data_IF_848249963826
#
_entry.id   IF_848249963826
#
_cell.length_a   1.000
_cell.length_b   1.000
_cell.length_c   1.000
_cell.angle_alpha   90.00
_cell.angle_beta   90.00
_cell.angle_gamma   90.00
#
_symmetry.space_group_name_H-M   'P 1'
#
loop_
_entity.id
_entity.type
_entity.pdbx_description
1 polymer ?
#
# COMPACT_ATOMS: atom_id res chain seq x y z
N UNK A 1 -53.08 -31.46 20.35
CA UNK A 1 -53.14 -30.43 21.92
C UNK A 1 -52.13 -30.81 22.69
N UNK A 2 -50.94 -29.77 23.36
CA UNK A 2 -50.89 -27.97 22.87
C UNK A 2 -49.59 -28.17 23.55
N UNK A 3 -48.58 -27.51 22.96
CA UNK A 3 -47.61 -26.38 23.71
C UNK A 3 -46.76 -26.75 25.31
N UNK A 4 -45.85 -27.02 25.36
CA UNK A 4 -44.83 -25.78 26.07
C UNK A 4 -44.18 -26.17 27.70
N UNK A 5 -43.13 -26.10 27.75
CA UNK A 5 -41.70 -24.97 27.47
C UNK A 5 -40.96 -25.51 28.76
N UNK A 6 -39.39 -25.64 28.68
CA UNK A 6 -38.67 -24.63 29.64
C UNK A 6 -37.18 -25.81 29.44
N UNK A 7 -36.58 -25.29 28.43
CA UNK A 7 -35.76 -24.04 28.59
C UNK A 7 -34.41 -24.15 29.81
N UNK A 8 -33.28 -24.38 29.31
CA UNK A 8 -31.80 -23.55 29.68
C UNK A 8 -30.55 -24.66 29.88
N UNK A 9 -29.53 -24.39 28.86
CA UNK A 9 -28.49 -23.10 28.97
C UNK A 9 -27.27 -24.36 28.84
N UNK A 10 -26.80 -23.60 27.62
CA UNK A 10 -25.60 -23.42 26.60
C UNK A 10 -24.74 -23.09 27.66
N UNK A 11 -23.61 -24.01 28.13
CA UNK A 11 -21.98 -23.89 28.82
C UNK A 11 -21.43 -24.47 28.19
N UNK A 12 -21.08 -24.51 26.93
CA UNK A 12 -19.96 -24.82 26.06
C UNK A 12 -18.97 -23.35 26.14
N UNK A 13 -17.86 -23.70 27.28
CA UNK A 13 -17.07 -22.52 27.04
C UNK A 13 -16.17 -22.76 25.76
N UNK A 14 -16.26 -21.92 25.19
CA UNK A 14 -14.98 -21.62 23.62
C UNK A 14 -14.12 -20.95 24.40
N UNK A 15 -13.03 -21.72 24.60
CA UNK A 15 -11.80 -21.42 25.02
C UNK A 15 -11.53 -20.56 23.73
N UNK A 16 -10.62 -19.58 24.25
CA UNK A 16 -10.69 -18.27 23.36
C UNK A 16 -9.22 -18.47 22.98
N UNK A 17 -8.71 -18.88 21.79
CA UNK A 17 -7.30 -19.34 20.98
C UNK A 17 -7.07 -18.16 21.14
N UNK A 18 -5.72 -17.51 22.15
CA UNK A 18 -4.98 -16.08 21.57
C UNK A 18 -4.02 -16.31 20.94
N UNK A 19 -4.03 -17.23 19.70
CA UNK A 19 -2.99 -17.64 18.82
C UNK A 19 -3.72 -16.62 17.55
N UNK A 20 -4.56 -15.99 17.38
CA UNK A 20 -5.59 -16.36 15.97
C UNK A 20 -5.46 -14.40 15.78
N UNK A 21 -5.17 -14.07 16.68
CA UNK A 21 -4.84 -12.56 16.86
C UNK A 21 -3.45 -11.69 16.25
N UNK A 22 -2.82 -12.76 15.88
CA UNK A 22 -1.23 -12.65 15.34
C UNK A 22 -1.37 -13.11 13.62
N UNK A 23 -2.43 -13.45 13.07
CA UNK A 23 -3.04 -13.39 11.81
C UNK A 23 -3.54 -12.78 11.11
N UNK A 24 -3.46 -11.29 11.32
CA UNK A 24 -4.18 -10.48 10.57
C UNK A 24 -3.09 -9.37 10.13
N UNK A 25 -3.32 -9.16 8.53
CA UNK A 25 -2.89 -7.93 7.95
C UNK A 25 -1.10 -8.28 7.28
N UNK A 26 -0.69 -9.19 6.67
CA UNK A 26 0.49 -9.22 5.93
C UNK A 26 0.33 -9.29 4.20
N UNK A 27 -0.62 -10.11 3.87
CA UNK A 27 -1.10 -10.02 2.10
C UNK A 27 -1.32 -8.56 1.52
N UNK A 28 -1.50 -7.53 2.09
CA UNK A 28 -2.35 -7.04 1.34
C UNK A 28 -0.98 -6.00 1.06
N UNK A 29 0.31 -5.43 1.89
CA UNK A 29 1.33 -5.07 1.71
C UNK A 29 2.20 -4.88 0.12
N UNK A 30 2.06 -6.47 -0.14
CA UNK A 30 2.92 -6.73 -1.17
C UNK A 30 2.20 -6.74 -2.46
N UNK A 31 0.65 -7.08 -2.36
CA UNK A 31 -0.04 -7.03 -3.47
C UNK A 31 -0.11 -5.48 -3.53
N UNK A 32 -0.35 -4.41 -3.02
CA UNK A 32 -0.27 -2.89 -2.76
C UNK A 32 0.92 -2.44 -3.60
N UNK A 33 1.93 -2.64 -3.10
CA UNK A 33 3.40 -2.54 -3.31
C UNK A 33 3.59 -2.62 -5.46
N UNK A 34 3.18 -4.24 -5.74
CA UNK A 34 3.26 -4.20 -6.91
C UNK A 34 1.99 -3.98 -7.81
N UNK A 35 0.69 -3.49 -7.38
CA UNK A 35 -0.32 -1.95 -7.73
C UNK A 35 0.59 -0.98 -8.01
N UNK A 36 1.46 -0.60 -7.23
CA UNK A 36 1.98 0.90 -7.25
C UNK A 36 2.91 0.77 -8.70
N UNK A 37 3.84 -0.43 -8.39
CA UNK A 37 4.78 -0.21 -9.49
C UNK A 37 4.30 -0.49 -10.69
N UNK A 38 2.74 -1.08 -10.79
CA UNK A 38 2.24 -0.91 -12.29
C UNK A 38 1.87 0.17 -12.33
N UNK A 39 1.67 0.63 -11.86
CA UNK A 39 0.62 2.53 -11.77
C UNK A 39 2.39 3.23 -12.36
N UNK A 40 3.28 3.05 -11.57
CA UNK A 40 4.65 4.13 -11.68
C UNK A 40 4.99 3.77 -13.33
N UNK A 41 4.92 2.58 -13.75
CA UNK A 41 5.63 1.95 -14.64
C UNK A 41 4.84 2.58 -16.42
N UNK A 42 2.95 2.73 -15.75
CA UNK A 42 2.55 3.97 -16.68
C UNK A 42 2.99 4.80 -17.17
N UNK A 43 3.75 5.73 -15.99
CA UNK A 43 3.94 7.16 -16.07
C UNK A 43 4.28 7.92 -16.97
N UNK A 44 4.41 8.97 -17.83
CA UNK A 44 5.08 9.21 -18.88
C UNK A 44 6.56 9.39 -18.07
N UNK A 45 7.41 8.44 -19.28
CA UNK A 45 8.66 8.50 -19.10
C UNK A 45 9.20 9.81 -19.44
N UNK A 46 10.11 11.02 -19.00
CA UNK A 46 10.91 11.75 -19.69
C UNK A 46 12.49 11.83 -19.33
N UNK A 47 13.17 12.83 -20.57
CA UNK A 47 14.69 12.85 -20.17
C UNK A 47 14.44 14.10 -19.49
N UNK A 48 15.62 13.47 -18.09
CA UNK A 48 15.57 14.64 -17.72
C UNK A 48 17.57 14.58 -17.28
N UNK A 49 18.80 15.47 -16.71
CA UNK A 49 19.74 15.77 -16.41
C UNK A 49 19.69 16.43 -15.23
N UNK A 50 18.48 15.85 -14.55
CA UNK A 50 18.93 16.35 -12.62
C UNK A 50 18.78 15.19 -11.88
N UNK A 51 19.31 15.80 -10.97
CA UNK A 51 19.46 14.74 -9.89
C UNK A 51 17.96 14.41 -8.79
N UNK A 52 17.96 12.81 -9.22
CA UNK A 52 17.24 12.99 -8.70
C UNK A 52 17.18 12.68 -6.82
N UNK A 53 15.71 13.65 -6.07
CA UNK A 53 15.93 14.01 -4.88
C UNK A 53 15.44 13.08 -3.83
N UNK A 54 15.47 11.63 -3.99
CA UNK A 54 15.16 10.74 -3.38
C UNK A 54 16.30 10.03 -3.30
N UNK A 55 17.16 9.72 -3.95
CA UNK A 55 18.16 8.84 -3.70
C UNK A 55 19.54 9.76 -3.97
N UNK A 56 19.53 11.31 -4.88
CA UNK A 56 20.34 11.89 -4.54
C UNK A 56 21.91 11.67 -5.68
N UNK A 57 21.07 10.92 -6.70
CA UNK A 57 21.92 10.49 -7.84
C UNK A 57 21.71 11.16 -9.32
N UNK A 58 22.55 10.85 -9.99
CA UNK A 58 21.77 11.12 -11.77
C UNK A 58 20.90 10.38 -12.23
N UNK A 59 20.09 10.85 -12.97
CA UNK A 59 18.78 10.29 -13.46
C UNK A 59 19.49 10.88 -15.47
N UNK A 60 18.76 10.18 -16.11
CA UNK A 60 19.15 10.64 -17.64
C UNK A 60 17.85 10.47 -18.31
N UNK A 61 16.76 9.81 -17.02
CA UNK A 61 15.33 9.88 -17.19
C UNK A 61 14.85 9.32 -16.06
N UNK A 62 13.40 9.87 -15.82
CA UNK A 62 12.74 9.51 -14.71
C UNK A 62 11.01 9.39 -15.08
N UNK A 63 10.35 9.22 -14.26
CA UNK A 63 8.77 9.25 -14.57
C UNK A 63 8.68 10.51 -13.48
N UNK A 64 7.51 11.24 -14.76
CA UNK A 64 6.88 12.42 -14.40
C UNK A 64 5.48 12.00 -13.55
N UNK A 65 5.11 12.75 -12.78
CA UNK A 65 3.80 12.80 -11.51
C UNK A 65 2.99 13.72 -12.79
N UNK A 66 1.53 14.13 -12.36
CA UNK A 66 0.63 15.03 -12.74
C UNK A 66 1.00 15.72 -12.00
N UNK A 67 1.66 16.61 -11.10
CA UNK A 67 2.30 17.64 -10.39
C UNK A 67 3.48 18.05 -10.93
N UNK A 68 3.72 17.83 -12.43
CA UNK A 68 5.15 17.61 -12.85
C UNK A 68 6.76 17.96 -11.90
N UNK A 69 6.96 17.23 -11.02
CA UNK A 69 8.21 16.03 -10.19
C UNK A 69 8.41 15.02 -11.34
N UNK A 70 9.57 15.18 -11.37
CA UNK A 70 10.56 13.78 -12.12
C UNK A 70 11.17 13.05 -10.86
N UNK A 71 11.40 11.79 -10.94
CA UNK A 71 11.93 11.05 -10.25
C UNK A 71 12.46 9.44 -11.10
N UNK A 72 13.85 8.81 -10.38
CA UNK A 72 13.56 7.79 -11.15
C UNK A 72 12.66 6.40 -10.44
N UNK A 73 12.31 5.53 -11.53
CA UNK A 73 11.46 4.75 -11.81
C UNK A 73 11.33 3.95 -10.33
N UNK A 74 12.22 3.24 -9.65
CA UNK A 74 12.33 2.96 -8.66
C UNK A 74 12.33 3.42 -7.26
N UNK A 75 12.95 4.80 -7.43
CA UNK A 75 12.67 5.37 -6.24
C UNK A 75 11.43 6.31 -6.29
N UNK A 76 10.56 6.44 -6.94
CA UNK A 76 8.99 7.04 -6.83
C UNK A 76 8.08 6.19 -6.68
N UNK A 77 8.53 4.80 -7.01
CA UNK A 77 7.52 3.72 -7.01
C UNK A 77 7.66 3.43 -5.62
N UNK A 78 8.52 3.11 -4.53
CA UNK A 78 9.24 2.77 -3.52
C UNK A 78 8.80 4.09 -2.54
N UNK A 79 8.81 5.39 -3.00
CA UNK A 79 8.33 6.18 -2.04
C UNK A 79 6.81 6.41 -1.90
N UNK A 80 6.48 5.90 -3.34
CA UNK A 80 4.81 5.70 -3.23
C UNK A 80 4.18 5.09 -2.05
N UNK A 81 4.68 3.49 -2.23
CA UNK A 81 4.36 2.42 -1.62
C UNK A 81 4.99 2.44 0.47
N UNK A 82 5.50 3.54 0.13
CA UNK A 82 5.67 4.24 2.01
C UNK A 82 4.39 5.54 2.51
N UNK A 83 4.84 6.14 1.20
CA UNK A 83 3.82 7.58 1.37
C UNK A 83 2.28 7.59 1.68
N UNK A 84 1.47 6.20 0.64
CA UNK A 84 0.26 6.38 0.82
C UNK A 84 -0.08 7.05 -1.09
N UNK A 85 0.84 7.25 -1.66
CA UNK A 85 0.12 7.47 -3.41
C UNK A 85 0.47 9.29 -3.41
N UNK A 86 1.42 9.38 -2.68
CA UNK A 86 1.64 11.21 -2.52
C UNK A 86 2.97 11.88 -2.83
N UNK A 87 3.62 12.75 -3.67
CA UNK A 87 4.37 13.62 -4.24
C UNK A 87 5.25 13.90 -3.60
N UNK A 88 6.22 12.98 -2.95
CA UNK A 88 7.32 13.63 -1.73
C UNK A 88 7.83 14.38 -1.69
N UNK A 89 8.06 15.38 -2.83
CA UNK A 89 7.96 17.28 -3.17
C UNK A 89 7.11 17.84 -2.81
N UNK A 90 5.52 17.85 -2.90
CA UNK A 90 4.52 18.57 -2.81
C UNK A 90 3.16 17.87 -2.13
N UNK A 91 3.43 16.74 -1.84
CA UNK A 91 2.40 16.35 -1.49
C UNK A 91 0.73 15.77 -2.12
N UNK A 92 0.84 16.13 -3.62
CA UNK A 92 0.14 16.15 -4.28
C UNK A 92 -0.16 14.51 -4.25
N UNK A 93 -1.52 14.68 -4.41
CA UNK A 93 -2.65 12.71 -5.09
C UNK A 93 -1.20 12.31 -6.30
N UNK A 94 -1.15 11.24 -6.90
CA UNK A 94 -0.35 10.83 -8.26
C UNK A 94 -2.01 9.76 -8.62
#
# INVERSE_FOLDING_TARGET
MSDQQENNNNNEAEEFDMADALIMSAPDAEAEADRIRTMVSELPTVPSDDICSICHDDMEQGKQLSCNHVFQQNCIANALIQSGRECPLCRASV
#
